data_IF_720837332561
#
_entry.id   IF_720837332561
#
_cell.length_a   1.000
_cell.length_b   1.000
_cell.length_c   1.000
_cell.angle_alpha   90.00
_cell.angle_beta   90.00
_cell.angle_gamma   90.00
#
_symmetry.space_group_name_H-M   'P 1'
#
loop_
_entity.id
_entity.type
_entity.pdbx_description
1 polymer ?
#
# COMPACT_ATOMS: atom_id res chain seq x y z
N UNK A 1 -4.75 9.87 13.27
CA UNK A 1 -3.87 8.54 13.85
C UNK A 1 -3.76 8.22 15.02
N UNK A 2 -4.66 8.88 16.02
CA UNK A 2 -4.64 8.64 17.55
C UNK A 2 -4.94 7.05 18.20
N UNK A 3 -6.62 6.33 17.53
CA UNK A 3 -6.56 5.36 17.27
C UNK A 3 -6.26 3.95 17.21
N UNK A 4 -4.83 4.68 16.05
CA UNK A 4 -4.23 3.07 15.03
C UNK A 4 -2.66 3.30 15.36
N UNK A 5 -2.38 4.51 16.09
CA UNK A 5 -1.16 4.71 16.37
C UNK A 5 -0.30 3.93 17.93
N UNK A 6 -0.80 3.68 18.97
CA UNK A 6 -0.39 2.58 19.85
C UNK A 6 -0.42 0.98 18.88
N UNK A 7 -1.44 0.40 18.61
CA UNK A 7 -1.24 -0.44 17.52
C UNK A 7 0.15 -0.64 16.55
N UNK A 8 0.40 0.18 16.07
CA UNK A 8 1.47 0.31 14.93
C UNK A 8 2.66 0.08 15.69
N UNK A 9 2.57 1.27 16.54
CA UNK A 9 3.79 1.51 17.22
C UNK A 9 4.30 -0.21 18.30
N UNK A 10 3.55 -0.94 18.14
CA UNK A 10 3.42 -2.43 19.07
C UNK A 10 3.93 -3.50 17.94
N UNK A 11 3.49 -3.01 16.44
CA UNK A 11 4.25 -4.17 15.36
C UNK A 11 5.63 -3.82 15.05
N UNK A 12 6.28 -2.97 15.70
CA UNK A 12 7.88 -2.33 14.92
C UNK A 12 8.68 -3.49 15.24
N UNK A 13 9.30 -3.84 14.36
CA UNK A 13 10.45 -5.34 15.06
C UNK A 13 11.49 -5.00 14.58
N UNK A 14 12.04 -3.64 14.11
CA UNK A 14 13.08 -2.95 13.86
C UNK A 14 13.62 -1.58 15.30
N UNK A 15 14.02 -0.73 14.67
CA UNK A 15 14.40 0.91 15.02
C UNK A 15 13.48 1.63 14.70
N UNK A 16 13.13 1.78 16.43
CA UNK A 16 11.24 2.42 16.38
C UNK A 16 11.64 3.73 15.64
N UNK A 17 10.38 3.36 14.10
CA UNK A 17 10.31 4.31 13.40
C UNK A 17 9.49 5.58 13.72
N UNK A 18 9.25 6.62 13.67
CA UNK A 18 8.45 8.09 14.45
C UNK A 18 7.58 7.97 13.10
N UNK A 19 6.55 7.69 13.31
CA UNK A 19 4.88 8.15 12.17
C UNK A 19 4.74 9.34 12.49
N UNK A 20 4.02 10.06 11.49
CA UNK A 20 3.53 11.50 11.56
C UNK A 20 2.92 11.41 10.12
N UNK A 21 1.82 12.24 10.22
CA UNK A 21 0.74 12.48 9.53
C UNK A 21 0.86 13.97 9.13
N UNK A 22 1.01 14.05 7.70
CA UNK A 22 0.67 15.53 6.92
C UNK A 22 -0.49 15.30 6.10
N UNK A 23 -1.65 16.44 6.61
CA UNK A 23 -2.48 16.70 5.88
C UNK A 23 -2.75 17.27 4.90
N UNK A 24 -2.88 17.35 3.51
CA UNK A 24 -2.52 18.40 2.57
C UNK A 24 -3.90 18.61 1.59
N UNK A 25 -4.18 19.58 0.87
CA UNK A 25 -5.11 19.65 0.31
C UNK A 25 -4.78 19.84 -1.36
N UNK A 26 -4.50 18.40 -2.07
CA UNK A 26 -4.47 18.35 -3.27
C UNK A 26 -5.29 17.44 -4.20
N UNK A 27 -5.25 17.30 -5.02
CA UNK A 27 -6.51 16.88 -6.26
C UNK A 27 -5.41 16.05 -6.72
N UNK A 28 -4.15 16.12 -7.05
CA UNK A 28 -3.09 15.26 -7.53
C UNK A 28 -2.60 13.85 -6.88
N UNK A 29 -2.41 14.13 -5.17
CA UNK A 29 -2.20 12.92 -4.13
C UNK A 29 -3.33 12.95 -3.57
N UNK A 30 -3.39 11.77 -3.50
CA UNK A 30 -4.45 10.85 -2.47
C UNK A 30 -3.94 10.65 -0.80
N UNK A 31 -3.03 9.77 -0.60
CA UNK A 31 -2.54 9.61 0.40
C UNK A 31 -1.30 8.77 -0.20
N UNK A 32 -0.07 8.91 0.81
CA UNK A 32 1.17 8.29 0.40
C UNK A 32 1.85 8.21 1.75
N UNK A 33 3.01 7.24 1.81
CA UNK A 33 3.84 6.72 2.79
C UNK A 33 5.24 7.26 2.21
N UNK A 34 6.14 6.92 3.05
CA UNK A 34 7.70 7.77 2.56
C UNK A 34 8.61 6.69 4.17
N UNK A 35 9.45 5.99 3.29
CA UNK A 35 10.21 4.97 4.06
C UNK A 35 10.78 5.28 5.91
N UNK A 36 10.77 7.16 5.60
CA UNK A 36 11.12 7.79 7.28
C UNK A 36 10.17 7.86 8.26
N UNK A 37 9.02 7.40 7.95
CA UNK A 37 7.60 7.58 8.87
C UNK A 37 6.80 8.62 8.45
N UNK A 38 7.20 9.11 7.18
CA UNK A 38 5.84 10.35 6.98
C UNK A 38 4.57 9.94 6.27
N UNK A 39 3.24 10.27 6.67
CA UNK A 39 2.46 9.72 5.53
C UNK A 39 1.83 11.20 5.21
N UNK A 40 0.88 11.10 4.17
CA UNK A 40 0.51 12.02 3.60
C UNK A 40 -0.62 11.55 3.77
N UNK A 41 -2.11 12.41 3.59
CA UNK A 41 -3.08 12.14 3.47
C UNK A 41 -3.98 13.53 2.54
N UNK A 42 -4.54 13.40 1.40
CA UNK A 42 -5.17 14.74 0.74
C UNK A 42 -6.67 14.80 1.32
N UNK A 43 -6.64 15.33 2.30
CA UNK A 43 -8.31 16.19 2.09
C UNK A 43 -9.41 16.52 1.07
N UNK A 44 -8.72 16.61 -0.21
CA UNK A 44 -9.51 16.79 -1.36
C UNK A 44 -9.90 15.31 -2.07
N UNK A 45 -9.11 14.14 -1.68
CA UNK A 45 -9.61 13.00 -1.70
C UNK A 45 -10.17 12.35 -0.40
N UNK A 46 -10.17 12.88 0.17
CA UNK A 46 -11.09 12.15 1.56
C UNK A 46 -12.76 12.67 1.36
N UNK A 47 -12.72 14.22 1.02
CA UNK A 47 -13.93 14.55 0.54
C UNK A 47 -14.61 14.05 -0.98
N UNK A 48 -13.61 13.88 -2.15
CA UNK A 48 -14.03 13.97 -3.28
C UNK A 48 -14.85 11.96 -3.26
N UNK A 49 -14.22 10.89 -2.32
CA UNK A 49 -14.96 9.65 -1.94
C UNK A 49 -15.40 9.54 -0.60
N UNK A 50 -15.77 10.93 0.02
CA UNK A 50 -16.66 11.07 0.84
C UNK A 50 -16.82 9.63 2.29
N UNK A 51 -15.28 9.82 2.10
CA UNK A 51 -14.41 8.89 3.31
C UNK A 51 -14.64 9.18 4.68
N UNK A 52 -15.26 7.79 5.17
CA UNK A 52 -15.58 8.38 6.91
C UNK A 52 -14.11 7.68 7.66
N UNK A 53 -14.54 7.34 9.23
CA UNK A 53 -13.24 7.12 9.78
C UNK A 53 -13.10 5.65 9.69
N UNK A 54 -13.56 5.15 9.21
CA UNK A 54 -13.10 3.53 8.94
C UNK A 54 -12.13 3.07 7.48
N UNK A 55 -12.83 4.00 6.45
CA UNK A 55 -12.02 4.43 5.27
C UNK A 55 -10.98 4.86 5.67
N UNK A 56 -10.24 6.06 6.14
CA UNK A 56 -9.56 7.00 6.54
C UNK A 56 -8.80 6.05 7.65
N UNK A 57 -8.99 5.46 8.36
CA UNK A 57 -8.13 4.18 9.26
C UNK A 57 -7.60 2.98 8.19
N UNK A 58 -8.25 2.31 7.46
CA UNK A 58 -7.77 1.74 5.99
C UNK A 58 -6.43 1.66 5.28
N UNK A 59 -6.93 3.36 4.92
CA UNK A 59 -6.14 3.93 3.79
C UNK A 59 -4.82 4.40 4.58
N UNK A 60 -4.64 4.90 6.15
CA UNK A 60 -3.78 5.39 7.34
C UNK A 60 -3.19 3.62 7.39
N UNK A 61 -3.50 2.49 7.72
CA UNK A 61 -3.01 1.32 7.79
C UNK A 61 -2.46 1.06 6.82
N UNK A 62 -3.22 0.86 5.24
CA UNK A 62 -2.20 0.54 4.38
C UNK A 62 -1.06 1.20 4.08
N UNK A 63 -0.92 2.37 4.09
CA UNK A 63 0.01 3.49 4.16
C UNK A 63 1.41 2.77 4.89
N UNK A 64 1.03 3.28 6.12
CA UNK A 64 2.11 2.12 7.12
C UNK A 64 2.52 0.91 7.13
N UNK A 65 1.90 0.35 6.14
CA UNK A 65 2.11 -0.95 6.07
C UNK A 65 3.62 -1.15 5.27
N UNK A 66 3.53 -0.01 4.16
CA UNK A 66 4.46 0.05 3.37
C UNK A 66 5.84 0.49 3.96
N UNK A 67 5.77 1.27 5.09
CA UNK A 67 6.53 1.43 5.65
C UNK A 67 7.20 0.73 6.72
N UNK A 68 6.48 -0.03 7.31
CA UNK A 68 6.93 -1.65 8.14
C UNK A 68 7.63 -2.85 7.46
N UNK A 69 6.68 -2.70 5.84
CA UNK A 69 7.43 -3.80 5.33
C UNK A 69 8.91 -2.95 4.10
N UNK A 70 8.97 -1.97 4.23
CA UNK A 70 9.83 -1.54 3.83
C UNK A 70 9.90 -1.53 2.03
N UNK A 71 8.56 -1.41 1.43
CA UNK A 71 8.45 -1.85 0.33
C UNK A 71 8.93 -0.58 -0.78
N UNK A 72 9.16 0.58 -0.37
CA UNK A 72 10.19 1.40 -1.28
C UNK A 72 11.73 1.33 -0.88
N UNK A 73 12.35 0.42 0.22
CA UNK A 73 13.60 0.46 -0.27
C UNK A 73 13.46 -0.82 -0.85
N UNK A 74 12.89 -2.27 -0.65
CA UNK A 74 12.42 -3.18 -1.62
C UNK A 74 12.56 -3.21 -3.19
N UNK A 75 11.18 -1.81 -3.59
CA UNK A 75 11.41 -1.49 -4.91
C UNK A 75 12.91 -0.79 -5.43
N UNK A 76 13.44 0.29 -4.41
CA UNK A 76 14.50 0.38 -4.87
C UNK A 76 15.66 -0.19 -5.12
N UNK A 77 15.63 -1.33 -3.98
CA UNK A 77 17.23 -2.30 -3.95
C UNK A 77 16.43 -3.30 -5.77
N UNK A 78 15.24 -3.56 -5.94
CA UNK A 78 15.24 -4.36 -6.90
C UNK A 78 15.37 -4.01 -8.12
N UNK A 79 15.13 -2.31 -8.47
CA UNK A 79 15.78 -2.06 -9.55
C UNK A 79 16.80 -1.74 -9.71
N UNK A 80 18.27 -1.16 -8.55
CA UNK A 80 19.53 -1.46 -8.60
C UNK A 80 20.03 -2.62 -9.23
N UNK A 81 19.36 -3.92 -8.65
CA UNK A 81 19.88 -5.20 -8.81
C UNK A 81 19.78 -5.09 -10.47
N UNK A 82 19.14 -4.95 -11.22
CA UNK A 82 19.05 -4.46 -12.32
C UNK A 82 20.23 -4.24 -13.45
N UNK A 83 20.23 -3.05 -12.27
CA UNK A 83 21.40 -2.10 -13.16
C UNK A 83 23.20 -2.20 -13.85
N UNK A 84 23.57 -3.83 -13.41
CA UNK A 84 24.64 -4.70 -13.64
C UNK A 84 25.11 -3.88 -15.34
N UNK A 85 26.51 -4.07 -14.98
CA UNK A 85 27.18 -3.69 -16.56
C UNK A 85 26.84 -4.72 -18.06
N UNK A 86 26.70 -4.26 -19.04
CA UNK A 86 26.67 -5.12 -20.35
C UNK A 86 28.12 -6.12 -20.46
N UNK A 87 27.88 -6.75 -20.91
CA UNK A 87 29.13 -7.56 -21.19
C UNK A 87 29.47 -7.59 -23.16
N UNK A 88 29.52 -6.58 -24.05
CA UNK A 88 28.72 -6.67 -25.23
C UNK A 88 30.08 -5.59 -26.21
N UNK A 89 30.63 -5.72 -27.07
CA UNK A 89 31.61 -4.39 -27.38
C UNK A 89 30.87 -4.29 -28.76
N UNK A 90 29.92 -4.56 -29.40
CA UNK A 90 29.34 -3.42 -30.49
C UNK A 90 28.09 -2.55 -30.06
N UNK A 91 28.09 -2.12 -30.57
CA UNK A 91 27.04 -0.99 -30.41
C UNK A 91 25.66 -1.13 -30.82
N UNK A 92 24.76 -2.13 -31.91
CA UNK A 92 24.23 -2.86 -32.15
C UNK A 92 23.56 -4.16 -31.26
N UNK A 93 24.61 -4.62 -30.84
CA UNK A 93 24.50 -5.22 -29.52
C UNK A 93 24.09 -4.95 -27.97
N UNK A 94 24.35 -4.21 -27.48
CA UNK A 94 24.09 -3.10 -26.44
C UNK A 94 22.70 -2.62 -26.77
N UNK A 95 22.31 -2.10 -27.56
CA UNK A 95 20.88 -1.62 -28.13
C UNK A 95 20.01 -2.68 -27.79
N UNK A 96 19.89 -3.55 -28.73
CA UNK A 96 19.12 -4.85 -28.00
C UNK A 96 19.18 -5.50 -26.85
N UNK A 97 20.47 -5.53 -26.20
CA UNK A 97 20.34 -6.17 -25.02
C UNK A 97 19.82 -5.42 -23.79
N UNK A 98 19.86 -3.79 -23.95
CA UNK A 98 19.25 -2.77 -23.23
C UNK A 98 17.84 -2.67 -23.32
N UNK A 99 17.17 -2.96 -24.64
CA UNK A 99 15.86 -3.06 -24.66
C UNK A 99 15.01 -4.23 -23.86
N UNK A 100 15.71 -5.74 -23.83
CA UNK A 100 15.60 -6.71 -23.20
C UNK A 100 15.39 -6.65 -22.04
N UNK A 101 16.95 -6.32 -21.00
CA UNK A 101 17.24 -5.84 -19.88
C UNK A 101 15.84 -4.71 -18.95
N UNK A 102 15.57 -3.41 -20.40
CA UNK A 102 14.50 -2.75 -19.52
C UNK A 102 13.25 -3.53 -19.67
N UNK A 103 12.52 -4.42 -20.43
CA UNK A 103 11.53 -4.87 -20.65
C UNK A 103 10.91 -5.94 -19.43
N UNK A 104 12.21 -6.72 -19.26
CA UNK A 104 12.52 -7.63 -18.18
C UNK A 104 12.34 -6.89 -16.70
N UNK A 105 13.19 -5.82 -16.60
CA UNK A 105 13.03 -5.09 -15.37
C UNK A 105 11.72 -4.41 -15.16
N UNK A 106 11.37 -3.87 -16.09
CA UNK A 106 9.79 -2.97 -16.24
C UNK A 106 8.89 -4.33 -15.93
N UNK A 107 9.03 -5.14 -16.22
CA UNK A 107 8.01 -6.88 -16.13
C UNK A 107 8.27 -6.79 -14.33
N UNK A 108 9.18 -7.13 -14.03
CA UNK A 108 9.52 -7.97 -12.48
C UNK A 108 9.28 -7.02 -11.81
N UNK A 109 9.47 -5.19 -11.52
CA UNK A 109 9.11 -4.34 -10.95
C UNK A 109 7.58 -4.14 -11.05
N UNK A 110 6.80 -3.97 -12.21
CA UNK A 110 4.95 -3.97 -12.27
C UNK A 110 4.60 -5.53 -10.88
N UNK A 111 5.68 -6.69 -11.07
CA UNK A 111 5.15 -8.07 -10.12
C UNK A 111 5.59 -7.65 -9.15
N UNK A 112 6.77 -6.76 -8.58
CA UNK A 112 7.07 -6.50 -7.53
C UNK A 112 6.44 -5.36 -6.66
N UNK A 113 5.48 -4.29 -7.50
CA UNK A 113 4.62 -3.42 -7.61
C UNK A 113 3.05 -4.30 -6.81
N UNK A 114 2.75 -5.03 -7.51
CA UNK A 114 1.42 -5.57 -7.34
C UNK A 114 1.63 -6.36 -5.72
N UNK A 115 2.82 -6.92 -6.00
CA UNK A 115 3.44 -7.46 -4.61
C UNK A 115 3.29 -7.20 -3.31
N UNK A 116 3.81 -6.26 -3.26
CA UNK A 116 3.41 -5.09 -1.91
C UNK A 116 2.40 -4.59 -1.93
N UNK A 117 1.36 -4.46 -2.45
CA UNK A 117 -0.05 -4.26 -2.45
C UNK A 117 -0.61 -5.08 -1.73
N UNK A 118 -0.70 -6.35 -2.01
CA UNK A 118 -1.45 -7.28 -1.36
C UNK A 118 -0.96 -7.79 -0.29
N UNK A 119 0.40 -7.59 -0.09
CA UNK A 119 0.64 -7.59 1.67
C UNK A 119 0.52 -6.04 2.17
N UNK A 120 0.54 -4.72 1.77
CA UNK A 120 0.14 -3.74 2.61
C UNK A 120 -1.45 -3.87 2.89
N UNK A 121 -2.78 -4.48 1.81
CA UNK A 121 -3.69 -4.78 2.05
C UNK A 121 -4.34 -5.77 3.14
N UNK A 122 -3.19 -6.53 3.15
CA UNK A 122 -3.44 -7.63 4.32
C UNK A 122 -3.14 -7.29 5.52
N UNK A 123 -2.25 -6.97 6.11
CA UNK A 123 -1.50 -6.28 6.96
C UNK A 123 -2.13 -4.77 7.35
N UNK A 124 -2.81 -3.93 6.21
CA UNK A 124 -3.55 -2.58 6.49
C UNK A 124 -4.96 -3.27 7.33
N UNK A 125 -5.41 -4.18 6.51
CA UNK A 125 -6.84 -4.66 6.76
C UNK A 125 -6.66 -5.48 8.60
N UNK A 126 -5.12 -6.15 8.47
CA UNK A 126 -5.45 -6.44 10.11
C UNK A 126 -5.03 -5.73 11.14
N UNK A 127 -4.45 -4.39 10.65
CA UNK A 127 -4.22 -3.29 11.71
C UNK A 127 -5.26 -2.34 12.00
N UNK A 128 -5.89 -2.26 11.08
CA UNK A 128 -7.33 -1.74 11.12
C UNK A 128 -8.34 -1.79 11.76
N UNK A 129 -8.67 -3.32 11.79
CA UNK A 129 -9.51 -4.12 12.72
C UNK A 129 -9.00 -4.02 14.39
N UNK A 130 -7.53 -4.52 14.29
CA UNK A 130 -6.86 -4.16 15.67
C UNK A 130 -7.32 -2.94 16.58
N UNK A 131 -7.31 -1.85 15.31
CA UNK A 131 -7.70 -0.69 16.07
C UNK A 131 -8.77 -0.01 16.08
N UNK A 132 -9.83 -0.95 16.49
CA UNK A 132 -11.37 -1.49 16.62
C UNK A 132 -12.22 -0.49 15.03
N UNK A 133 -11.78 -0.70 13.72
CA UNK A 133 -12.79 -0.88 13.11
C UNK A 133 -13.02 -1.90 11.80
N UNK A 134 -14.32 -1.99 11.93
CA UNK A 134 -15.17 -3.34 11.27
C UNK A 134 -14.59 -3.69 9.36
N UNK A 135 -13.44 -4.56 9.64
CA UNK A 135 -12.96 -5.02 8.03
C UNK A 135 -14.20 -5.09 7.09
N UNK A 136 -15.49 -5.25 7.61
CA UNK A 136 -16.14 -4.85 6.06
C UNK A 136 -16.03 -4.36 5.72
N UNK A 137 -16.31 -2.77 6.58
CA UNK A 137 -16.46 -1.80 5.74
C UNK A 137 -15.22 -1.39 4.72
N UNK A 138 -14.02 -2.07 4.68
CA UNK A 138 -12.67 -1.39 4.37
C UNK A 138 -13.07 -2.51 2.87
N UNK A 139 -13.43 -3.38 2.90
CA UNK A 139 -14.53 -4.47 1.84
C UNK A 139 -14.92 -3.60 1.10
N UNK A 140 -16.15 -3.12 1.45
CA UNK A 140 -17.19 -2.38 0.88
C UNK A 140 -16.45 -0.88 -0.13
N UNK A 141 -14.99 -0.39 0.63
CA UNK A 141 -14.93 0.82 0.42
C UNK A 141 -13.85 0.26 -0.88
N UNK A 142 -13.36 -0.81 -0.67
CA UNK A 142 -12.37 -1.83 -1.74
C UNK A 142 -13.13 -2.11 -3.27
N UNK A 143 -14.07 -2.85 -2.82
CA UNK A 143 -15.66 -2.71 -3.78
C UNK A 143 -16.04 -1.65 -4.11
N UNK A 144 -15.95 -0.62 -4.12
CA UNK A 144 -16.24 1.18 -4.57
C UNK A 144 -15.62 1.51 -5.57
N UNK A 145 -13.94 1.57 -5.22
CA UNK A 145 -13.07 1.68 -5.46
C UNK A 145 -12.97 0.96 -7.29
N UNK A 146 -13.21 -0.57 -7.20
CA UNK A 146 -13.02 -1.36 -8.19
C UNK A 146 -14.32 -0.95 -9.26
N UNK A 147 -15.31 -0.69 -8.55
CA UNK A 147 -16.63 -0.49 -9.61
C UNK A 147 -16.70 1.23 -10.06
N UNK A 148 -16.20 2.03 -9.47
CA UNK A 148 -15.82 3.05 -9.81
C UNK A 148 -14.77 3.03 -11.65
N UNK A 149 -14.34 2.12 -11.55
CA UNK A 149 -12.97 2.03 -12.72
C UNK A 149 -11.66 2.84 -12.28
N UNK A 150 -10.96 2.38 -13.11
CA UNK A 150 -9.48 3.09 -13.39
C UNK A 150 -9.20 4.51 -12.75
N UNK A 151 -9.79 5.32 -13.16
CA UNK A 151 -9.85 6.83 -13.72
C UNK A 151 -10.16 7.60 -11.96
N UNK A 152 -9.81 7.04 -10.94
CA UNK A 152 -10.36 8.07 -9.90
C UNK A 152 -9.06 7.54 -8.90
N UNK A 153 -7.58 7.74 -9.11
CA UNK A 153 -6.57 8.54 -7.82
C UNK A 153 -6.14 7.65 -6.57
N UNK A 154 -6.55 6.25 -5.79
CA UNK A 154 -6.41 5.07 -5.50
C UNK A 154 -5.07 4.58 -6.45
N UNK A 155 -5.31 4.68 -7.69
CA UNK A 155 -5.25 3.91 -9.15
C UNK A 155 -4.23 4.61 -9.69
N UNK A 156 -3.46 5.63 -9.03
CA UNK A 156 -2.40 6.50 -9.83
C UNK A 156 -1.14 6.47 -9.32
N UNK A 157 -1.22 5.98 -7.81
CA UNK A 157 -0.24 5.38 -7.18
C UNK A 157 -0.11 3.95 -6.85
N UNK A 158 -0.98 2.77 -7.16
CA UNK A 158 -0.89 1.86 -6.81
C UNK A 158 -2.03 0.79 -7.72
N UNK A 159 -1.57 -0.55 -8.03
CA UNK A 159 -2.13 -1.21 -9.44
C UNK A 159 -3.99 -1.24 -9.19
N UNK A 160 -4.24 -2.47 -10.11
CA UNK A 160 -5.79 -2.23 -10.56
C UNK A 160 -6.36 -2.91 -8.86
N UNK A 161 -7.52 -2.49 -8.42
CA UNK A 161 -7.95 -2.70 -7.22
C UNK A 161 -8.79 -4.44 -7.56
N UNK A 162 -8.87 -4.83 -8.34
CA UNK A 162 -10.07 -5.93 -8.95
C UNK A 162 -9.35 -7.45 -8.06
N UNK A 163 -7.95 -7.57 -8.17
CA UNK A 163 -7.38 -8.58 -8.41
C UNK A 163 -7.03 -8.41 -5.87
N UNK A 164 -7.05 -7.48 -5.85
CA UNK A 164 -6.66 -6.93 -4.27
C UNK A 164 -8.14 -6.85 -3.69
N UNK A 165 -9.25 -6.94 -4.42
CA UNK A 165 -10.18 -7.14 -3.73
C UNK A 165 -10.27 -8.80 -3.13
N UNK A 166 -9.98 -9.38 -4.31
CA UNK A 166 -10.24 -10.87 -4.29
C UNK A 166 -9.13 -11.54 -2.90
N UNK A 167 -8.33 -11.21 -3.01
CA UNK A 167 -6.99 -11.31 -1.98
C UNK A 167 -7.81 -10.76 -0.35
N UNK A 168 -8.14 -9.19 -0.52
CA UNK A 168 -8.86 -8.70 1.19
C UNK A 168 -10.33 -9.81 1.54
N UNK A 169 -10.86 -10.46 0.12
CA UNK A 169 -11.73 -11.30 0.46
C UNK A 169 -11.64 -12.95 1.25
N UNK A 170 -10.28 -12.98 0.88
CA UNK A 170 -9.59 -14.45 1.81
C UNK A 170 -8.91 -13.87 3.18
N UNK A 171 -8.40 -12.79 3.29
CA UNK A 171 -8.43 -12.64 4.67
C UNK A 171 -8.87 -12.07 5.59
N UNK A 172 -10.27 -11.67 5.27
CA UNK A 172 -11.99 -11.41 5.57
C UNK A 172 -11.67 -11.80 7.01
N UNK A 173 -12.07 -13.38 7.06
CA UNK A 173 -12.44 -14.24 8.52
C UNK A 173 -10.84 -13.53 9.26
N UNK A 174 -9.40 -13.85 9.48
CA UNK A 174 -9.29 -13.19 10.38
C UNK A 174 -8.90 -11.95 11.19
N UNK A 175 -9.53 -10.48 9.67
CA UNK A 175 -9.58 -9.86 10.32
C UNK A 175 -10.67 -9.21 11.23
N UNK A 176 -12.07 -10.05 10.82
CA UNK A 176 -13.11 -9.81 11.54
C UNK A 176 -12.50 -10.69 13.09
N UNK A 177 -11.74 -11.24 13.06
CA UNK A 177 -11.50 -12.21 14.64
C UNK A 177 -10.59 -11.12 15.33
N UNK A 178 -9.86 -10.21 14.50
CA UNK A 178 -8.89 -9.67 15.38
C UNK A 178 -9.91 -8.20 15.55
N UNK A 179 -10.92 -7.48 14.63
CA UNK A 179 -12.31 -6.49 15.23
C UNK A 179 -12.74 -7.53 16.43
N UNK A 180 -13.25 -8.71 16.50
CA UNK A 180 -14.05 -9.23 17.30
C UNK A 180 -12.93 -8.82 18.81
N UNK A 181 -11.78 -9.30 18.91
CA UNK A 181 -11.00 -9.70 20.13
C UNK A 181 -11.16 -7.71 20.51
N UNK A 182 -10.28 -6.87 19.45
CA UNK A 182 -10.33 -5.38 19.66
C UNK A 182 -11.55 -4.96 20.23
N UNK A 183 -12.97 -5.45 19.97
CA UNK A 183 -13.93 -5.19 20.61
C UNK A 183 -13.97 -5.70 22.18
N UNK A 184 -13.34 -6.70 22.72
CA UNK A 184 -13.58 -7.59 23.76
C UNK A 184 -14.80 -8.77 23.86
N UNK A 185 -15.12 -9.00 22.44
CA UNK A 185 -15.82 -10.25 22.28
C UNK A 185 -14.63 -11.25 22.50
N UNK A 186 -15.19 -12.42 23.06
CA UNK A 186 -14.29 -13.86 23.00
C UNK A 186 -13.82 -14.30 21.80
#
# INVERSE_FOLDING_TARGET
>A
MGEVAPVIQSQQTQSPITFRLEIVNSRSVDALAFAEGTVILSEAFVSRLALDRAHIAFVLAHEVSHILMQHERQTLTSALAWMAPLPTSSAADIYREMEDRYFQMDTYLSVVAHQTEFEADEIGLALAAMAGYDPRRQLEFMQTLTNRGSQQSMLSTHPDPSLRLGRLRDHLPLAVRLFERAQGQP
#
